data_IF_041751784747
#
_entry.id   IF_041751784747
#
_cell.length_a   1.000
_cell.length_b   1.000
_cell.length_c   1.000
_cell.angle_alpha   90.00
_cell.angle_beta   90.00
_cell.angle_gamma   90.00
#
_symmetry.space_group_name_H-M   'P 1'
#
loop_
_entity.id
_entity.type
_entity.pdbx_description
1 polymer ?
#
# COMPACT_ATOMS: atom_id res chain seq x y z
N UNK A 1 -46.02 39.21 23.04
CA UNK A 1 -44.99 39.63 22.09
C UNK A 1 -43.97 38.34 21.53
N UNK A 2 -44.49 38.49 20.22
CA UNK A 2 -43.85 37.59 19.12
C UNK A 2 -42.56 37.64 18.88
N UNK A 3 -41.82 36.67 19.38
CA UNK A 3 -40.14 36.36 19.25
C UNK A 3 -39.96 36.25 18.16
N UNK A 4 -39.52 37.82 17.20
CA UNK A 4 -38.96 37.59 15.77
C UNK A 4 -37.88 36.64 15.80
N UNK A 5 -37.72 35.56 14.71
CA UNK A 5 -36.52 34.86 14.23
C UNK A 5 -35.44 35.61 13.46
N UNK A 6 -34.46 35.85 14.46
CA UNK A 6 -33.16 36.18 13.88
C UNK A 6 -32.52 35.50 12.81
N UNK A 7 -32.77 36.20 11.63
CA UNK A 7 -32.48 35.70 10.32
C UNK A 7 -31.08 36.01 10.33
N UNK A 8 -30.23 34.89 10.58
CA UNK A 8 -28.69 35.14 10.80
C UNK A 8 -28.22 34.44 9.31
N UNK A 9 -27.63 35.54 8.45
CA UNK A 9 -27.42 34.99 6.74
C UNK A 9 -25.95 34.24 7.26
N UNK A 10 -26.12 32.64 7.00
CA UNK A 10 -24.99 32.06 7.14
C UNK A 10 -24.48 32.07 5.64
N UNK A 11 -23.24 32.46 5.65
CA UNK A 11 -22.16 32.53 4.61
C UNK A 11 -21.41 31.55 4.39
N UNK A 12 -21.69 30.81 3.91
CA UNK A 12 -20.83 29.92 3.24
C UNK A 12 -19.46 29.84 3.22
N UNK A 13 -18.38 29.91 4.22
CA UNK A 13 -16.72 30.39 3.44
C UNK A 13 -16.45 29.26 2.94
N UNK A 14 -16.31 28.94 1.59
CA UNK A 14 -15.65 28.31 1.25
C UNK A 14 -13.59 28.26 1.06
N UNK A 15 -13.55 28.72 2.14
CA UNK A 15 -12.37 28.85 2.49
C UNK A 15 -11.67 26.71 2.84
N UNK A 16 -11.39 26.15 1.62
CA UNK A 16 -10.60 25.38 1.75
C UNK A 16 -9.74 25.42 2.92
N UNK A 17 -9.43 25.12 4.08
CA UNK A 17 -8.39 25.01 5.03
C UNK A 17 -7.44 24.45 4.24
N UNK A 18 -6.35 24.98 4.04
CA UNK A 18 -4.94 24.69 3.30
C UNK A 18 -4.43 23.74 4.17
N UNK A 19 -5.13 22.75 4.60
CA UNK A 19 -4.26 21.49 5.49
C UNK A 19 -2.70 21.11 4.65
N UNK A 20 -1.88 22.22 5.45
CA UNK A 20 -0.22 22.06 5.24
C UNK A 20 -0.18 20.31 5.54
N UNK A 21 -0.37 19.78 4.11
CA UNK A 21 0.20 18.29 4.15
C UNK A 21 1.19 17.87 4.89
N UNK A 22 1.06 17.20 6.34
CA UNK A 22 2.10 17.30 7.36
C UNK A 22 2.69 15.81 6.00
N UNK A 23 3.99 16.27 5.78
CA UNK A 23 4.90 15.70 5.17
C UNK A 23 5.31 14.58 6.24
N UNK A 24 4.66 13.55 5.84
CA UNK A 24 4.76 12.39 6.77
C UNK A 24 6.78 12.23 6.09
N UNK A 25 7.57 12.65 6.85
CA UNK A 25 9.06 11.91 6.43
C UNK A 25 8.79 10.89 6.73
N UNK A 26 8.51 10.11 6.12
CA UNK A 26 9.51 8.56 6.31
C UNK A 26 10.92 8.57 6.99
N UNK A 27 10.77 8.48 8.42
CA UNK A 27 12.43 8.69 8.48
C UNK A 27 12.72 7.26 8.05
N UNK A 28 13.94 7.29 7.01
CA UNK A 28 14.55 5.81 6.52
C UNK A 28 15.65 5.33 7.96
N UNK A 29 14.70 4.88 8.69
CA UNK A 29 15.60 3.60 10.05
C UNK A 29 16.84 3.46 9.27
N UNK A 30 17.99 3.55 9.31
CA UNK A 30 19.39 2.97 8.66
C UNK A 30 19.15 1.62 9.83
N UNK A 31 18.76 0.27 9.35
CA UNK A 31 18.93 -0.42 10.01
C UNK A 31 20.68 -0.75 9.46
N UNK A 32 21.31 -0.71 10.13
CA UNK A 32 22.93 -2.26 9.28
C UNK A 32 22.54 -3.20 9.74
N UNK A 33 22.21 -4.13 9.18
CA UNK A 33 22.43 -5.94 9.30
C UNK A 33 21.90 -5.63 7.84
N UNK A 34 22.65 -6.72 7.14
CA UNK A 34 22.29 -7.36 5.85
C UNK A 34 21.09 -8.53 6.38
N UNK A 35 19.94 -8.14 6.41
CA UNK A 35 19.00 -9.36 6.06
C UNK A 35 18.61 -9.29 4.68
N UNK A 36 19.45 -9.67 3.99
CA UNK A 36 19.00 -10.19 2.86
C UNK A 36 17.51 -11.41 2.86
N UNK A 37 16.69 -10.92 2.95
CA UNK A 37 15.47 -11.23 2.59
C UNK A 37 15.60 -11.80 1.00
N UNK A 38 16.25 -12.61 0.91
CA UNK A 38 15.63 -13.58 -0.69
C UNK A 38 14.43 -13.98 -0.73
N UNK A 39 13.37 -12.54 -1.06
CA UNK A 39 12.31 -13.34 -1.76
C UNK A 39 12.38 -14.22 -2.78
N UNK A 40 11.96 -15.29 -3.27
CA UNK A 40 12.10 -16.01 -4.08
C UNK A 40 12.40 -15.42 -5.60
N UNK A 41 13.18 -15.39 -6.00
CA UNK A 41 13.64 -14.81 -7.66
C UNK A 41 12.54 -14.55 -7.87
N UNK A 42 11.65 -15.57 -8.43
CA UNK A 42 10.17 -15.25 -9.36
C UNK A 42 8.90 -14.79 -8.17
N UNK A 43 8.97 -14.13 -7.08
CA UNK A 43 7.63 -13.89 -5.93
C UNK A 43 7.50 -12.54 -6.71
N UNK A 44 8.11 -11.56 -7.37
CA UNK A 44 7.87 -10.38 -8.01
C UNK A 44 6.79 -10.82 -9.57
N UNK A 45 7.20 -11.39 -10.32
CA UNK A 45 6.80 -12.05 -10.90
C UNK A 45 5.53 -12.69 -11.20
N UNK A 46 5.51 -13.77 -10.11
CA UNK A 46 4.19 -14.14 -10.06
C UNK A 46 3.74 -12.85 -9.73
N UNK A 47 3.15 -12.27 -8.48
CA UNK A 47 2.65 -10.65 -7.97
C UNK A 47 1.93 -10.20 -9.51
N UNK A 48 2.96 -9.67 -10.55
CA UNK A 48 2.81 -9.33 -11.56
C UNK A 48 1.65 -10.10 -12.87
N UNK A 49 2.16 -11.24 -13.03
CA UNK A 49 1.31 -12.02 -13.54
C UNK A 49 -0.09 -12.62 -12.89
N UNK A 50 -0.64 -12.53 -11.63
CA UNK A 50 -1.45 -12.45 -10.50
C UNK A 50 -2.38 -11.04 -11.05
N UNK A 51 -1.46 -9.88 -11.42
CA UNK A 51 -2.18 -9.03 -11.40
C UNK A 51 -2.98 -9.12 -12.75
N UNK A 52 -2.11 -9.31 -13.93
CA UNK A 52 -2.72 -9.31 -15.35
C UNK A 52 -3.34 -10.55 -15.79
N UNK A 53 -3.93 -11.44 -14.78
CA UNK A 53 -5.12 -12.79 -14.49
C UNK A 53 -5.85 -11.37 -14.47
N UNK A 54 -5.97 -11.06 -13.57
CA UNK A 54 -7.13 -9.98 -13.50
C UNK A 54 -7.77 -8.67 -14.24
N UNK A 55 -6.78 -8.67 -15.26
CA UNK A 55 -6.85 -7.14 -16.30
C UNK A 55 -7.27 -5.83 -15.35
N UNK A 56 -6.38 -5.88 -14.36
CA UNK A 56 -5.97 -4.51 -13.45
C UNK A 56 -4.85 -4.18 -13.57
N UNK A 57 -4.99 -2.13 -13.76
CA UNK A 57 -3.86 -1.38 -13.45
C UNK A 57 -3.09 -1.86 -12.43
N UNK A 58 -1.53 -1.55 -11.99
CA UNK A 58 -1.14 -1.48 -10.60
C UNK A 58 -1.70 -0.21 -9.80
N UNK A 59 -1.95 0.57 -10.24
CA UNK A 59 -2.70 1.72 -9.27
C UNK A 59 -4.30 1.02 -8.60
N UNK A 60 -4.88 -0.19 -9.70
CA UNK A 60 -6.89 -0.49 -9.00
C UNK A 60 -6.01 -1.55 -8.51
N UNK A 61 -5.29 -2.38 -8.51
CA UNK A 61 -4.45 -3.86 -8.13
C UNK A 61 -4.41 -3.63 -6.06
N UNK A 62 -3.41 -2.53 -6.39
CA UNK A 62 -2.31 -1.89 -5.00
C UNK A 62 -4.00 -1.67 -4.46
N UNK A 63 -4.82 -0.21 -4.92
CA UNK A 63 -6.23 0.10 -3.88
C UNK A 63 -7.17 -1.08 -3.34
N UNK A 64 -7.01 -2.34 -4.29
CA UNK A 64 -8.05 -3.44 -3.94
C UNK A 64 -7.04 -3.92 -2.38
N UNK A 65 -5.54 -3.94 -2.40
CA UNK A 65 -4.81 -4.80 -1.71
C UNK A 65 -4.54 -3.98 -0.37
N UNK A 66 -5.12 -2.61 -0.48
CA UNK A 66 -4.87 -1.46 0.53
C UNK A 66 -3.32 -1.09 0.94
N UNK A 67 -2.78 -1.04 -0.33
CA UNK A 67 -1.17 -0.70 -0.69
C UNK A 67 -0.81 0.30 -1.57
N UNK A 68 0.16 1.53 -1.64
CA UNK A 68 0.63 1.98 -1.88
C UNK A 68 0.96 1.59 -3.39
N UNK A 69 0.42 2.36 -4.58
CA UNK A 69 0.96 1.93 -6.27
C UNK A 69 3.04 1.57 -6.19
N UNK A 70 3.30 2.20 -5.34
CA UNK A 70 4.80 2.33 -5.16
C UNK A 70 5.51 1.49 -4.72
N UNK A 71 4.35 0.78 -3.80
CA UNK A 71 5.01 -0.22 -2.85
C UNK A 71 5.13 -1.63 -3.67
N UNK A 72 3.54 -1.73 -4.54
CA UNK A 72 3.38 -2.69 -5.05
C UNK A 72 4.30 -2.73 -6.62
N UNK A 73 5.28 -1.82 -7.30
CA UNK A 73 5.76 -1.73 -8.26
C UNK A 73 7.21 -2.73 -7.66
N UNK A 74 7.22 -1.99 -5.94
CA UNK A 74 8.95 -2.62 -5.76
C UNK A 74 8.79 -3.88 -5.69
N UNK A 75 7.65 -4.83 -5.16
CA UNK A 75 7.13 -6.13 -5.62
C UNK A 75 7.55 -6.64 -6.77
N UNK A 76 6.75 -6.09 -7.72
CA UNK A 76 6.72 -6.50 -8.58
C UNK A 76 7.79 -6.45 -9.79
N UNK A 77 9.46 -5.61 -9.37
CA UNK A 77 10.28 -5.21 -9.76
C UNK A 77 11.40 -6.53 -8.38
N UNK A 78 11.04 -7.22 -7.58
CA UNK A 78 11.65 -8.11 -6.58
C UNK A 78 12.58 -6.87 -5.54
N UNK A 79 12.33 -5.64 -5.62
CA UNK A 79 13.31 -4.62 -5.21
C UNK A 79 12.95 -4.68 -3.77
N UNK A 80 11.85 -5.15 -3.26
CA UNK A 80 11.19 -5.20 -1.93
C UNK A 80 10.18 -6.72 -2.02
N UNK A 81 10.33 -7.47 -1.05
CA UNK A 81 9.35 -8.61 -0.53
C UNK A 81 8.48 -8.17 0.10
N UNK A 82 7.30 -8.42 -0.33
CA UNK A 82 5.55 -8.53 1.01
C UNK A 82 5.76 -8.94 2.31
N UNK A 83 5.09 -8.20 3.34
CA UNK A 83 5.35 -9.44 3.79
C UNK A 83 3.93 -10.19 3.83
N UNK A 84 4.12 -11.45 4.80
CA UNK A 84 3.01 -12.70 4.51
C UNK A 84 1.61 -12.18 5.07
N UNK A 85 1.14 -11.28 6.03
CA UNK A 85 -0.19 -10.61 5.58
C UNK A 85 -0.56 -9.95 3.94
N UNK A 86 0.01 -9.39 3.94
CA UNK A 86 0.24 -8.77 2.27
C UNK A 86 0.05 -9.60 1.28
N UNK A 87 1.17 -10.95 1.16
CA UNK A 87 0.70 -12.19 0.45
C UNK A 87 -0.45 -12.89 0.77
N UNK A 88 -1.30 -13.16 2.18
CA UNK A 88 -2.14 -13.44 2.37
C UNK A 88 -3.79 -12.74 1.62
N UNK A 89 -3.22 -11.04 1.36
CA UNK A 89 -4.22 -10.62 1.26
C UNK A 89 -4.30 -10.34 -0.13
N UNK A 90 -2.99 -10.79 -1.21
CA UNK A 90 -3.12 -11.10 -2.48
C UNK A 90 -3.79 -12.55 -3.00
N UNK A 91 -3.33 -13.20 -2.10
CA UNK A 91 -3.91 -14.84 -2.25
C UNK A 91 -5.78 -14.52 -1.96
N UNK A 92 -6.30 -13.98 -1.13
CA UNK A 92 -7.65 -13.98 -1.54
C UNK A 92 -7.91 -13.22 -2.47
N UNK A 93 -7.16 -11.74 -2.97
CA UNK A 93 -7.79 -11.62 -3.89
C UNK A 93 -7.84 -12.10 -5.80
N UNK A 94 -6.95 -13.12 -5.77
CA UNK A 94 -6.32 -13.30 -6.84
C UNK A 94 -6.66 -15.02 -6.64
N UNK A 95 -6.89 -15.68 -5.54
CA UNK A 95 -7.21 -17.34 -5.62
C UNK A 95 -5.76 -18.03 -5.92
N UNK A 96 -4.53 -17.20 -6.17
CA UNK A 96 -3.52 -17.66 -6.59
C UNK A 96 -2.70 -18.30 -5.54
N UNK A 97 -1.93 -19.34 -5.28
CA UNK A 97 -1.26 -19.69 -4.30
C UNK A 97 0.03 -19.07 -4.29
N UNK A 98 0.34 -18.36 -3.59
CA UNK A 98 1.62 -17.56 -3.75
C UNK A 98 2.87 -18.13 -2.89
N UNK A 99 4.18 -18.44 -3.25
CA UNK A 99 5.07 -18.34 -2.41
C UNK A 99 5.31 -17.53 -1.40
N UNK A 100 4.77 -18.25 -0.51
CA UNK A 100 5.09 -17.31 0.78
C UNK A 100 6.74 -17.02 1.35
N UNK A 101 7.33 -16.12 1.51
CA UNK A 101 8.84 -15.95 2.11
C UNK A 101 9.06 -16.29 3.37
N UNK A 102 9.58 -17.13 3.14
CA UNK A 102 10.15 -18.17 4.18
C UNK A 102 10.74 -17.63 4.66
N UNK A 103 10.96 -17.06 5.97
CA UNK A 103 12.46 -16.67 6.67
C UNK A 103 13.52 -17.65 6.75
N UNK A 104 14.36 -17.79 5.05
CA UNK A 104 15.78 -18.50 5.62
C UNK A 104 16.57 -17.73 6.81
N UNK A 105 16.61 -18.19 7.51
CA UNK A 105 18.23 -17.91 8.86
C UNK A 105 18.97 -18.33 7.79
N UNK A 106 20.10 -17.94 7.18
CA UNK A 106 20.97 -18.38 6.96
C UNK A 106 22.20 -18.56 7.70
N UNK A 107 22.37 -19.84 8.89
CA UNK A 107 23.44 -20.26 9.21
C UNK A 107 24.82 -20.28 8.56
N UNK A 108 25.80 -19.59 8.76
CA UNK A 108 27.15 -18.85 8.77
C UNK A 108 27.47 -20.10 7.50
#
# INVERSE_FOLDING_TARGET
MIHHQDWNSVKFTSAIPNNNAKKVVFKKQHVPETIVNEAPKQLGQLISQARLTQLKNQKQFAALIGVAPQMLARWEANKEAPSNAQIASIEKLTKVKLPRCQKTVMLE
#
